data_IF_157230034627
#
_entry.id   IF_157230034627
#
_cell.length_a   1.000
_cell.length_b   1.000
_cell.length_c   1.000
_cell.angle_alpha   90.00
_cell.angle_beta   90.00
_cell.angle_gamma   90.00
#
_symmetry.space_group_name_H-M   'P 1'
#
loop_
_entity.id
_entity.type
_entity.pdbx_description
1 polymer ?
#
# COMPACT_ATOMS: atom_id res chain seq x y z
N UNK A 1 21.92 -4.22 -29.56
CA UNK A 1 21.24 -4.32 -29.09
C UNK A 1 20.91 -4.17 -28.61
N UNK A 2 20.82 -4.59 -28.11
CA UNK A 2 20.52 -4.31 -27.36
C UNK A 2 19.78 -4.65 -27.17
N UNK A 3 19.26 -4.65 -26.10
CA UNK A 3 18.50 -4.78 -25.80
C UNK A 3 18.15 -5.76 -25.35
N UNK A 4 18.56 -5.62 -25.32
CA UNK A 4 18.74 -6.55 -24.48
C UNK A 4 17.60 -6.68 -23.33
N UNK A 5 17.36 -5.82 -22.61
CA UNK A 5 16.97 -6.53 -21.21
C UNK A 5 15.41 -6.59 -21.49
N UNK A 6 15.05 -5.75 -22.10
CA UNK A 6 13.57 -6.01 -22.26
C UNK A 6 13.20 -7.45 -23.12
N UNK A 7 14.18 -8.33 -23.62
CA UNK A 7 13.69 -9.18 -23.96
C UNK A 7 13.62 -10.40 -23.01
N UNK A 8 14.32 -10.19 -21.90
CA UNK A 8 13.96 -11.22 -20.87
C UNK A 8 13.13 -10.99 -20.47
N UNK A 9 12.23 -10.00 -20.26
CA UNK A 9 11.23 -9.48 -20.04
C UNK A 9 9.41 -10.25 -20.34
N UNK A 10 10.26 -10.77 -21.98
CA UNK A 10 9.15 -11.18 -22.40
C UNK A 10 9.39 -12.67 -22.85
N UNK A 11 8.55 -13.44 -22.29
CA UNK A 11 7.87 -14.99 -22.56
C UNK A 11 8.59 -15.43 -21.42
N UNK A 12 8.96 -14.59 -20.39
CA UNK A 12 9.60 -15.56 -18.83
C UNK A 12 8.77 -15.36 -18.36
N UNK A 13 9.10 -15.91 -17.10
CA UNK A 13 7.92 -15.99 -16.21
C UNK A 13 8.22 -15.09 -15.46
N UNK A 14 6.86 -14.43 -14.79
CA UNK A 14 7.68 -12.91 -13.89
C UNK A 14 8.73 -13.36 -12.67
N UNK A 15 9.77 -12.47 -12.68
CA UNK A 15 10.98 -12.88 -11.92
C UNK A 15 10.47 -12.53 -10.34
N UNK A 16 10.50 -13.47 -9.62
CA UNK A 16 10.27 -13.82 -8.27
C UNK A 16 10.72 -12.53 -7.45
N UNK A 17 12.32 -11.96 -7.47
CA UNK A 17 13.26 -11.41 -7.19
C UNK A 17 12.47 -9.72 -7.41
N UNK A 18 11.94 -9.60 -8.44
CA UNK A 18 11.34 -8.41 -8.86
C UNK A 18 9.53 -8.35 -7.66
N UNK A 19 9.45 -9.58 -7.76
CA UNK A 19 8.19 -9.32 -7.01
C UNK A 19 8.02 -8.84 -5.31
N UNK A 20 9.50 -9.89 -5.11
CA UNK A 20 9.39 -9.93 -3.89
C UNK A 20 9.87 -8.04 -3.53
N UNK A 21 10.87 -7.49 -4.06
CA UNK A 21 11.28 -6.19 -3.91
C UNK A 21 10.54 -5.21 -4.02
N UNK A 22 9.14 -5.54 -4.91
CA UNK A 22 7.62 -4.75 -5.19
C UNK A 22 6.95 -4.78 -3.96
N UNK A 23 7.34 -6.17 -3.45
CA UNK A 23 6.33 -6.10 -2.00
C UNK A 23 6.95 -5.79 -0.76
N UNK A 24 8.45 -5.67 -1.00
CA UNK A 24 8.89 -4.76 0.07
C UNK A 24 8.61 -3.56 0.39
N UNK A 25 8.65 -2.65 -0.75
CA UNK A 25 8.22 -1.24 -1.22
C UNK A 25 6.88 -1.42 -1.06
N UNK A 26 6.32 -2.46 -1.27
CA UNK A 26 4.75 -1.94 -0.87
C UNK A 26 4.63 -1.91 0.79
N UNK A 27 4.87 -2.82 1.07
CA UNK A 27 5.22 -2.79 2.17
C UNK A 27 5.39 -1.99 3.15
N UNK A 28 6.84 -1.20 2.92
CA UNK A 28 6.73 0.26 3.41
C UNK A 28 5.79 1.62 3.27
N UNK A 29 5.52 1.63 1.96
CA UNK A 29 4.12 2.13 1.86
C UNK A 29 3.40 2.02 2.69
N UNK A 30 2.64 1.23 2.78
CA UNK A 30 1.96 0.65 3.74
C UNK A 30 1.67 1.17 5.00
N UNK A 31 2.82 0.80 5.62
CA UNK A 31 3.57 1.00 7.31
C UNK A 31 3.47 2.42 7.44
N UNK A 32 4.16 3.37 6.45
CA UNK A 32 4.29 4.62 6.88
C UNK A 32 3.14 5.22 6.41
N UNK A 33 1.98 5.30 5.58
CA UNK A 33 -0.16 5.46 5.74
C UNK A 33 -0.11 4.73 6.86
N UNK A 34 0.12 3.75 7.59
CA UNK A 34 -1.07 3.68 8.81
C UNK A 34 0.02 3.99 9.52
N UNK A 35 0.82 4.73 10.12
CA UNK A 35 1.53 5.28 10.54
C UNK A 35 0.89 6.77 11.04
N UNK A 36 0.87 7.39 9.96
CA UNK A 36 0.71 8.56 9.45
C UNK A 36 -1.00 8.98 9.90
N UNK A 37 -1.36 7.31 9.41
CA UNK A 37 -2.99 7.84 9.46
C UNK A 37 -2.81 7.48 11.03
N UNK A 38 -2.11 6.69 11.94
CA UNK A 38 -2.42 6.96 13.57
C UNK A 38 -2.15 8.26 14.06
N UNK A 39 -1.23 8.88 13.81
CA UNK A 39 -0.66 9.99 13.96
C UNK A 39 -1.84 11.19 13.68
N UNK A 40 -2.54 10.98 12.77
CA UNK A 40 -3.55 11.48 12.27
C UNK A 40 -4.91 11.55 13.35
N UNK A 41 -4.97 10.79 13.46
CA UNK A 41 -6.23 10.25 14.64
C UNK A 41 -5.81 10.98 16.25
N UNK A 42 -4.34 10.73 16.59
CA UNK A 42 -3.90 11.09 17.85
C UNK A 42 -4.24 12.90 17.98
N UNK A 43 -3.16 13.03 16.89
CA UNK A 43 -3.78 14.61 16.71
C UNK A 43 -4.71 14.97 16.86
N UNK A 44 -5.85 14.65 15.89
CA UNK A 44 -7.52 14.57 16.38
C UNK A 44 -8.17 14.77 17.72
N UNK A 45 -7.46 13.69 18.42
CA UNK A 45 -8.07 13.72 19.51
C UNK A 45 -7.31 14.53 20.74
N UNK A 46 -5.79 15.33 20.53
CA UNK A 46 -5.57 16.41 21.22
C UNK A 46 -6.53 17.39 21.15
N UNK A 47 -7.15 17.68 20.10
CA UNK A 47 -8.08 19.03 19.72
C UNK A 47 -9.00 18.95 20.40
N UNK A 48 -9.46 20.57 20.63
CA UNK A 48 -10.80 20.94 21.38
C UNK A 48 -12.11 20.39 20.62
N UNK A 49 -13.12 20.36 21.30
CA UNK A 49 -14.19 19.97 20.71
C UNK A 49 -14.58 21.11 19.16
N UNK A 50 -14.72 22.29 19.70
CA UNK A 50 -14.75 23.25 18.34
C UNK A 50 -13.81 23.07 17.79
N UNK A 51 -12.62 22.68 17.83
CA UNK A 51 -11.91 22.70 16.89
C UNK A 51 -11.96 21.59 15.82
N UNK A 52 -12.55 20.45 16.50
CA UNK A 52 -12.33 18.80 15.83
C UNK A 52 -13.84 19.04 14.99
N UNK A 53 -14.37 19.57 15.90
CA UNK A 53 -16.33 20.11 14.66
C UNK A 53 -15.43 20.63 13.60
N UNK A 54 -14.85 21.56 13.31
CA UNK A 54 -14.26 22.55 12.30
C UNK A 54 -13.44 21.75 11.42
N UNK A 55 -12.40 20.54 11.64
CA UNK A 55 -11.85 20.22 11.37
C UNK A 55 -12.82 19.17 10.37
N UNK A 56 -13.82 18.03 10.83
CA UNK A 56 -14.24 17.17 10.71
C UNK A 56 -15.08 17.62 9.22
N UNK A 57 -15.38 19.03 8.95
CA UNK A 57 -16.44 19.18 8.37
C UNK A 57 -15.54 20.28 6.92
N UNK A 58 -14.12 19.99 7.14
CA UNK A 58 -12.96 20.59 5.87
C UNK A 58 -13.40 19.17 4.57
N UNK A 59 -13.65 19.39 3.59
CA UNK A 59 -13.04 18.52 2.27
C UNK A 59 -11.69 17.73 2.75
N UNK A 60 -10.84 18.19 3.23
CA UNK A 60 -9.94 17.32 3.24
C UNK A 60 -10.02 16.32 4.00
N UNK A 61 -10.67 16.62 5.58
CA UNK A 61 -10.64 15.81 6.34
C UNK A 61 -11.70 14.78 5.62
N UNK A 62 -12.42 14.89 4.88
CA UNK A 62 -13.64 13.85 4.27
C UNK A 62 -12.75 12.93 3.31
N UNK A 63 -11.78 14.07 2.49
CA UNK A 63 -10.96 13.23 1.50
C UNK A 63 -9.97 11.64 2.40
N UNK A 64 -9.87 12.71 3.43
CA UNK A 64 -8.79 11.87 4.14
C UNK A 64 -9.56 10.12 5.09
N UNK A 65 -10.60 10.63 5.12
CA UNK A 65 -11.58 9.30 5.66
C UNK A 65 -11.95 8.25 4.08
N UNK A 66 -11.96 8.75 3.13
CA UNK A 66 -11.66 8.16 1.85
C UNK A 66 -11.08 7.13 1.92
N UNK A 67 -9.79 7.98 2.07
CA UNK A 67 -8.65 7.22 1.18
C UNK A 67 -8.22 6.08 2.18
N UNK A 68 -8.78 6.36 3.70
CA UNK A 68 -8.14 5.24 4.93
C UNK A 68 -9.26 4.03 4.51
N UNK A 69 -10.59 4.12 3.95
CA UNK A 69 -11.05 3.16 3.52
C UNK A 69 -10.88 2.03 2.41
N UNK A 70 -10.03 3.24 1.77
CA UNK A 70 -9.26 2.18 0.21
C UNK A 70 -8.72 1.89 0.58
N UNK A 71 -7.48 2.43 1.13
CA UNK A 71 -6.06 1.32 2.17
C UNK A 71 -6.75 0.21 2.53
N UNK A 72 -8.15 0.07 3.03
CA UNK A 72 -8.17 -1.35 3.68
C UNK A 72 -8.27 -2.08 2.52
N UNK A 73 -8.60 -1.81 1.40
CA UNK A 73 -8.77 -2.30 0.27
C UNK A 73 -7.52 -3.02 -0.56
N UNK A 74 -6.44 -2.03 -0.30
CA UNK A 74 -5.53 -1.85 -0.94
C UNK A 74 -4.25 -2.77 0.01
N UNK A 75 -4.76 -3.07 1.11
CA UNK A 75 -3.92 -3.86 2.20
C UNK A 75 -4.31 -5.76 1.88
N UNK A 76 -5.82 -5.56 1.70
CA UNK A 76 -6.36 -7.14 1.28
C UNK A 76 -6.01 -7.51 -0.23
N UNK A 77 -5.49 -6.14 -0.95
CA UNK A 77 -5.18 -6.58 -2.49
C UNK A 77 -3.73 -6.73 -2.55
N UNK A 78 -2.81 -6.55 -1.15
CA UNK A 78 -1.67 -6.75 -1.08
C UNK A 78 -1.55 -8.31 -0.30
N UNK A 79 -2.04 -8.38 0.37
CA UNK A 79 -2.36 -10.24 0.76
C UNK A 79 -2.70 -10.83 -0.32
N UNK A 80 -3.43 -11.09 -1.35
CA UNK A 80 -3.64 -11.36 -2.34
C UNK A 80 -2.25 -11.61 -3.22
N UNK A 81 -1.53 -10.82 -3.55
CA UNK A 81 0.17 -10.42 -3.76
C UNK A 81 0.95 -11.24 -3.08
N UNK A 82 0.84 -11.31 -2.13
CA UNK A 82 1.64 -12.07 -1.39
C UNK A 82 1.81 -13.27 -1.60
N UNK A 83 0.28 -13.71 -1.79
CA UNK A 83 -0.16 -15.46 -1.73
C UNK A 83 -0.23 -15.87 -3.18
N UNK A 84 -0.10 -15.17 -3.73
CA UNK A 84 0.12 -15.22 -5.51
C UNK A 84 1.80 -15.89 -5.73
N UNK A 85 2.68 -14.60 -5.03
CA UNK A 85 4.01 -14.45 -5.34
C UNK A 85 4.26 -15.67 -4.21
N UNK A 86 4.02 -16.64 -3.02
CA UNK A 86 4.01 -17.53 -2.38
C UNK A 86 3.94 -18.94 -3.40
N UNK A 87 2.71 -18.85 -3.62
CA UNK A 87 2.35 -19.94 -5.19
C UNK A 87 3.18 -20.19 -6.10
N UNK A 88 3.66 -18.99 -6.55
CA UNK A 88 4.45 -19.13 -7.71
C UNK A 88 5.89 -19.74 -7.14
N UNK A 89 6.49 -19.55 -6.13
CA UNK A 89 8.16 -19.82 -4.95
C UNK A 89 7.64 -21.43 -4.91
N UNK A 90 6.09 -22.35 -4.78
CA UNK A 90 6.07 -23.17 -4.38
C UNK A 90 5.83 -23.95 -5.77
N UNK A 91 5.53 -23.41 -6.63
CA UNK A 91 5.52 -24.02 -7.92
C UNK A 91 6.88 -24.47 -8.99
N UNK A 92 7.55 -23.77 -8.64
CA UNK A 92 9.00 -23.47 -8.73
C UNK A 92 9.58 -25.36 -8.33
N UNK A 93 9.13 -25.41 -7.27
CA UNK A 93 9.67 -26.65 -6.86
C UNK A 93 9.31 -28.18 -7.24
#
# INVERSE_FOLDING_TARGET
MTDEPTNTAEGDPPDLDQAALAHSIIESLLEHTRVVSDLIAVMAQALDQDTTKALTLTAQWQAYLESRRRMEHTRKDVEKFVETMKAGEEWKD
#
